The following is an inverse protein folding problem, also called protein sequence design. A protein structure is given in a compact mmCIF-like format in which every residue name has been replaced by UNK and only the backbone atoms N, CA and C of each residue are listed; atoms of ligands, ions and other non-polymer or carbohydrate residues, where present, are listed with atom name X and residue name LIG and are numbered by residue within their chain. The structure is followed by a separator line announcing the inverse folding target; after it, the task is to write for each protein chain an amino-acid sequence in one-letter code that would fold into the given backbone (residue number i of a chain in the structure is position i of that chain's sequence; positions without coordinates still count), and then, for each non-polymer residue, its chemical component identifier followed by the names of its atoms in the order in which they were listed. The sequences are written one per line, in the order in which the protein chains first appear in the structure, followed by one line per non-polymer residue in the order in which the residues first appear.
data_IF_393712319504
#
_entry.id   IF_393712319504
#
_cell.length_a   1.000
_cell.length_b   1.000
_cell.length_c   1.000
_cell.angle_alpha   90.00
_cell.angle_beta   90.00
_cell.angle_gamma   90.00
#
_symmetry.space_group_name_H-M   'P 1'
#
loop_
_entity.id
_entity.type
_entity.pdbx_description
1 polymer ?
#
# COMPACT_ATOMS: atom_id res chain seq x y z
N UNK A 1 -52.97 -46.43 18.19
CA UNK A 1 -53.40 -45.07 16.99
C UNK A 1 -52.98 -43.59 17.80
N UNK A 2 -53.54 -43.22 19.13
CA UNK A 2 -53.20 -42.00 19.68
C UNK A 2 -51.96 -41.94 20.48
N UNK A 3 -51.48 -43.27 21.33
CA UNK A 3 -50.09 -43.46 22.16
C UNK A 3 -49.03 -43.09 20.90
N UNK A 4 -48.83 -44.15 19.78
CA UNK A 4 -47.96 -43.73 18.71
C UNK A 4 -47.92 -42.61 18.16
N UNK A 5 -48.91 -41.64 17.96
CA UNK A 5 -48.79 -40.44 17.54
C UNK A 5 -47.89 -39.26 18.46
N UNK A 6 -48.41 -39.96 19.48
CA UNK A 6 -47.81 -39.07 20.56
C UNK A 6 -46.60 -39.07 20.70
N UNK A 7 -45.82 -40.63 20.59
CA UNK A 7 -44.43 -40.97 20.89
C UNK A 7 -43.90 -40.54 19.68
N UNK A 8 -44.52 -40.55 18.26
CA UNK A 8 -43.77 -40.16 17.18
C UNK A 8 -43.34 -38.49 17.70
N UNK A 9 -44.65 -37.76 18.24
CA UNK A 9 -44.67 -36.17 18.07
C UNK A 9 -43.09 -35.73 19.24
N UNK A 10 -43.40 -37.26 20.35
CA UNK A 10 -41.66 -36.40 21.47
C UNK A 10 -40.46 -36.65 20.55
N UNK A 11 -40.89 -38.34 19.83
CA UNK A 11 -39.02 -38.24 18.74
C UNK A 11 -39.02 -37.24 18.14
N UNK A 12 -39.58 -36.83 17.02
CA UNK A 12 -39.43 -35.48 16.49
C UNK A 12 -39.11 -34.44 16.65
N UNK A 13 -39.23 -34.21 17.93
CA UNK A 13 -39.19 -33.02 19.22
C UNK A 13 -37.87 -33.50 19.56
N UNK A 14 -37.68 -34.43 19.94
CA UNK A 14 -36.21 -34.83 20.50
C UNK A 14 -35.23 -34.38 19.15
N UNK A 15 -35.57 -35.29 17.98
CA UNK A 15 -34.52 -35.00 16.93
C UNK A 15 -34.35 -33.36 16.19
N UNK A 16 -35.38 -32.35 16.30
CA UNK A 16 -35.55 -31.27 16.11
C UNK A 16 -34.39 -30.80 17.08
N UNK A 17 -34.79 -30.96 18.35
CA UNK A 17 -33.67 -30.23 19.40
C UNK A 17 -32.39 -30.53 19.69
N UNK A 18 -31.99 -32.30 19.14
CA UNK A 18 -30.84 -32.59 19.18
C UNK A 18 -29.98 -31.59 17.23
N UNK A 19 -30.76 -31.99 16.42
CA UNK A 19 -30.23 -30.90 15.56
C UNK A 19 -30.22 -29.22 15.70
N UNK A 20 -31.13 -28.67 16.35
CA UNK A 20 -31.19 -27.54 16.57
C UNK A 20 -29.60 -27.29 17.55
N UNK A 21 -29.28 -28.37 18.64
CA UNK A 21 -27.95 -28.13 19.55
C UNK A 21 -26.69 -28.46 18.50
N UNK A 22 -26.98 -29.41 17.71
CA UNK A 22 -26.38 -29.72 16.84
C UNK A 22 -25.28 -28.58 15.72
N UNK A 23 -26.23 -27.64 15.10
CA UNK A 23 -26.14 -26.49 14.41
C UNK A 23 -26.12 -25.57 15.16
N UNK A 24 -25.84 -25.54 16.21
CA UNK A 24 -25.46 -24.26 17.60
C UNK A 24 -23.92 -24.68 17.61
N UNK A 25 -23.79 -25.49 18.11
CA UNK A 25 -22.33 -26.08 17.96
C UNK A 25 -21.29 -26.07 16.69
N UNK A 26 -21.63 -26.46 15.71
CA UNK A 26 -20.94 -26.19 14.85
C UNK A 26 -21.01 -24.76 14.05
N UNK A 27 -21.90 -23.56 14.19
CA UNK A 27 -21.89 -22.19 14.30
C UNK A 27 -20.88 -21.93 15.00
N UNK A 28 -20.79 -22.16 16.49
CA UNK A 28 -19.93 -22.09 17.28
C UNK A 28 -18.19 -22.20 17.44
N UNK A 29 -18.21 -23.32 16.59
CA UNK A 29 -16.67 -23.83 16.02
C UNK A 29 -16.45 -23.03 14.68
N UNK A 30 -17.60 -22.88 13.91
CA UNK A 30 -16.89 -22.40 12.93
C UNK A 30 -16.47 -20.87 13.34
N UNK A 31 -17.18 -20.33 14.22
CA UNK A 31 -16.80 -18.35 14.67
C UNK A 31 -15.18 -18.76 15.28
N UNK A 32 -15.39 -20.05 15.81
CA UNK A 32 -14.05 -19.71 16.92
C UNK A 32 -12.88 -20.12 15.82
N UNK A 33 -13.12 -21.14 14.99
CA UNK A 33 -12.38 -21.20 13.74
C UNK A 33 -11.81 -20.18 12.78
N UNK A 34 -12.83 -19.19 12.77
CA UNK A 34 -12.56 -17.81 11.74
C UNK A 34 -11.45 -16.96 12.48
N UNK A 35 -12.09 -17.11 14.01
CA UNK A 35 -11.31 -16.04 15.02
C UNK A 35 -9.77 -16.48 15.01
N UNK A 36 -9.44 -17.75 14.69
CA UNK A 36 -8.30 -18.51 15.15
C UNK A 36 -7.34 -18.29 14.19
N UNK A 37 -8.00 -17.93 12.59
CA UNK A 37 -7.69 -17.99 11.17
C UNK A 37 -7.23 -16.55 11.29
N UNK A 38 -7.85 -15.62 11.58
CA UNK A 38 -7.73 -14.32 11.79
C UNK A 38 -6.55 -13.91 12.39
N UNK A 39 -6.45 -14.39 13.71
CA UNK A 39 -5.50 -14.07 14.59
C UNK A 39 -3.90 -14.91 14.27
N UNK A 40 -4.26 -15.91 13.27
CA UNK A 40 -2.88 -16.53 12.62
C UNK A 40 -2.68 -15.55 11.50
N UNK A 41 -3.40 -15.03 10.71
CA UNK A 41 -3.15 -14.10 9.47
C UNK A 41 -2.88 -12.98 10.19
N UNK A 42 -2.67 -12.11 11.37
CA UNK A 42 -2.48 -10.85 11.77
C UNK A 42 -1.45 -11.48 12.60
N UNK A 43 -0.95 -12.10 12.76
CA UNK A 43 0.16 -12.69 13.58
C UNK A 43 1.21 -12.59 12.40
N UNK A 44 1.39 -13.69 11.50
CA UNK A 44 1.85 -13.93 10.31
C UNK A 44 2.01 -12.55 9.44
N UNK A 45 1.03 -11.82 9.61
CA UNK A 45 1.25 -10.12 8.35
C UNK A 45 2.40 -9.07 9.56
N UNK A 46 2.14 -9.47 11.13
CA UNK A 46 2.73 -9.10 12.31
C UNK A 46 4.52 -9.45 11.82
N UNK A 47 4.62 -10.77 11.87
CA UNK A 47 6.24 -11.23 11.33
C UNK A 47 6.31 -10.84 10.25
N UNK A 48 6.01 -10.78 9.22
CA UNK A 48 6.19 -10.62 7.58
C UNK A 48 6.47 -9.01 7.70
N UNK A 49 6.04 -8.26 8.06
CA UNK A 49 6.44 -6.57 8.40
C UNK A 49 7.20 -7.14 9.26
N UNK A 50 7.57 -6.92 10.05
CA UNK A 50 9.00 -7.14 10.95
C UNK A 50 10.26 -7.30 10.15
N UNK A 51 9.79 -8.85 9.50
CA UNK A 51 10.58 -9.29 8.81
C UNK A 51 11.36 -7.94 7.85
N UNK A 52 10.20 -7.88 7.45
CA UNK A 52 10.12 -6.69 5.58
C UNK A 52 11.56 -5.03 6.39
N UNK A 53 10.43 -5.11 7.71
CA UNK A 53 11.60 -3.49 8.24
C UNK A 53 12.97 -3.99 8.28
N UNK A 54 13.26 -5.10 8.99
CA UNK A 54 14.30 -5.54 9.29
C UNK A 54 15.48 -5.34 8.40
N UNK A 55 14.70 -6.20 6.67
CA UNK A 55 15.51 -6.44 5.64
C UNK A 55 15.54 -4.98 5.11
N UNK A 56 14.68 -4.30 5.22
CA UNK A 56 14.96 -2.53 4.38
C UNK A 56 15.85 -2.13 5.67
N UNK A 57 15.87 -2.24 6.61
CA UNK A 57 16.61 -1.73 7.62
C UNK A 57 18.45 -2.46 7.17
N UNK A 58 18.27 -2.96 7.38
CA UNK A 58 19.82 -3.78 6.85
C UNK A 58 20.60 -3.86 6.12
N UNK A 59 19.30 -3.43 3.92
CA UNK A 59 20.17 -2.90 3.48
C UNK A 59 20.52 -1.59 3.15
N UNK A 60 19.47 -0.99 3.82
CA UNK A 60 19.95 0.70 3.95
C UNK A 60 20.84 0.77 4.93
N UNK A 61 21.48 0.40 5.92
CA UNK A 61 22.52 0.27 6.74
C UNK A 61 23.92 -0.39 5.80
N UNK A 62 23.66 -1.38 5.16
CA UNK A 62 24.61 -2.02 4.29
C UNK A 62 25.36 -0.56 2.79
N UNK A 63 24.22 -0.34 2.61
CA UNK A 63 24.64 0.88 1.61
C UNK A 63 24.98 2.16 1.85
N UNK A 64 24.65 2.76 3.36
CA UNK A 64 25.08 3.74 3.99
C UNK A 64 26.54 3.40 4.61
N UNK A 65 26.81 1.99 4.51
CA UNK A 65 28.41 1.53 5.09
C UNK A 65 29.39 2.20 3.80
N UNK A 66 28.21 1.64 2.51
CA UNK A 66 29.32 1.67 0.98
C UNK A 66 28.91 2.77 1.30
N UNK A 67 28.40 3.24 0.93
CA UNK A 67 28.41 4.75 0.61
C UNK A 67 29.54 6.02 1.15
N UNK A 68 28.99 5.74 2.65
CA UNK A 68 30.23 6.26 3.44
C UNK A 68 31.87 5.67 3.02
N UNK A 69 31.91 4.64 2.45
CA UNK A 69 33.40 4.36 2.41
C UNK A 69 33.68 4.98 1.07
N UNK A 70 32.70 4.93 -0.01
CA UNK A 70 33.04 5.60 -1.12
C UNK A 70 33.03 7.57 -0.92
N UNK A 71 32.51 7.42 -0.31
CA UNK A 71 32.55 9.19 0.28
C UNK A 71 34.10 9.47 1.05
N UNK A 72 34.20 8.74 1.78
CA UNK A 72 35.28 8.62 2.38
C UNK A 72 36.64 8.65 1.20
N UNK A 73 36.65 7.07 0.60
CA UNK A 73 37.55 7.15 -0.61
C UNK A 73 37.88 8.42 -1.28
N UNK A 74 36.53 9.28 -1.85
CA UNK A 74 36.51 10.54 -2.77
C UNK A 74 37.06 11.88 -2.01
N UNK A 75 36.50 11.78 -0.77
CA UNK A 75 37.34 12.80 -0.17
C UNK A 75 38.54 12.92 -0.21
N UNK A 76 39.42 11.24 0.20
CA UNK A 76 40.75 11.04 -0.02
C UNK A 76 41.44 11.66 -0.93
N UNK A 77 40.60 10.88 -2.21
CA UNK A 77 41.29 11.34 -3.49
C UNK A 77 41.53 12.52 -3.56
N UNK A 78 40.03 13.37 -3.46
CA UNK A 78 39.93 14.82 -3.61
C UNK A 78 41.01 15.99 -2.57
N UNK A 79 41.56 15.19 -1.25
CA UNK A 79 42.60 15.64 -0.88
C UNK A 79 43.97 15.60 -0.93
N UNK A 80 43.97 13.84 -1.71
CA UNK A 80 45.21 13.67 -2.69
C UNK A 80 45.30 14.54 -3.36
N UNK A 81 44.35 15.10 -4.68
CA UNK A 81 44.98 15.96 -5.44
C UNK A 81 44.90 16.97 -4.95
N UNK A 82 44.13 18.05 -4.05
CA UNK A 82 44.24 19.05 -3.58
C UNK A 82 46.02 19.50 -2.96
N UNK A 83 46.18 18.54 -1.83
CA UNK A 83 47.60 18.21 -1.71
C UNK A 83 48.82 18.68 -2.80
N UNK A 84 48.57 17.51 -3.81
CA UNK A 84 49.65 17.46 -4.96
C UNK A 84 49.42 18.35 -5.60
N UNK A 85 48.26 19.24 -6.21
CA UNK A 85 47.96 20.94 -6.62
C UNK A 85 48.31 22.06 -5.74
N UNK A 86 48.56 21.70 -4.66
CA UNK A 86 49.14 23.23 -3.89
C UNK A 86 51.00 22.57 -4.49
N UNK A 87 51.90 21.62 -5.11
CA UNK A 87 52.60 21.22 -4.82
C UNK A 87 53.45 22.05 -6.29
N UNK A 88 52.34 21.94 -7.42
CA UNK A 88 52.69 22.55 -8.88
C UNK A 88 51.80 23.69 -9.03
N UNK A 89 52.30 24.97 -9.23
CA UNK A 89 52.26 26.02 -10.15
C UNK A 89 51.03 26.12 -11.21
N UNK A 90 50.42 25.16 -11.18
CA UNK A 90 50.02 24.77 -12.64
C UNK A 90 48.77 25.40 -13.33
N UNK A 91 49.05 26.21 -14.31
CA UNK A 91 47.96 27.37 -14.49
C UNK A 91 46.77 26.37 -15.29
N UNK A 92 46.45 24.90 -15.62
CA UNK A 92 45.46 24.91 -15.71
C UNK A 92 44.67 24.16 -14.96
N UNK A 93 45.12 23.68 -13.54
CA UNK A 93 44.11 23.55 -12.31
C UNK A 93 43.10 24.60 -11.82
N UNK A 94 44.22 25.86 -11.86
CA UNK A 94 43.50 27.41 -11.70
C UNK A 94 42.53 27.87 -12.43
N UNK A 95 42.65 27.22 -13.99
CA UNK A 95 41.80 27.45 -15.02
C UNK A 95 40.36 26.57 -14.40
N UNK A 96 40.81 25.28 -14.87
CA UNK A 96 39.50 24.13 -14.25
C UNK A 96 38.89 24.44 -13.13
N UNK A 97 40.16 24.69 -11.87
CA UNK A 97 39.18 25.16 -10.62
C UNK A 97 38.34 26.67 -10.75
N UNK A 98 38.46 27.48 -11.67
CA UNK A 98 37.55 28.25 -12.08
C UNK A 98 36.49 28.38 -12.89
N UNK A 99 36.79 27.09 -13.46
CA UNK A 99 35.77 26.70 -14.48
C UNK A 99 34.63 25.94 -13.75
N UNK A 100 35.07 25.41 -12.37
CA UNK A 100 33.77 24.52 -12.37
C UNK A 100 32.60 25.57 -11.31
N UNK A 101 31.85 26.09 -11.05
CA UNK A 101 30.70 26.85 -10.44
C UNK A 101 30.86 26.71 -9.20
N UNK A 102 30.76 27.87 -8.40
CA UNK A 102 30.71 27.66 -7.47
C UNK A 102 29.82 27.06 -6.10
N UNK A 103 28.96 26.59 -6.78
CA UNK A 103 27.68 26.00 -6.06
C UNK A 103 28.02 24.66 -6.04
N UNK A 104 28.97 23.95 -6.63
CA UNK A 104 29.83 22.70 -6.94
C UNK A 104 30.86 22.40 -6.04
N UNK A 105 31.40 23.63 -5.43
CA UNK A 105 32.50 23.62 -4.53
C UNK A 105 31.75 23.71 -2.99
N UNK A 106 30.79 24.40 -3.08
CA UNK A 106 30.17 24.06 -1.86
C UNK A 106 29.69 23.24 -1.12
N UNK A 107 28.38 23.24 -2.29
CA UNK A 107 27.70 22.26 -1.72
C UNK A 107 27.69 20.77 -2.29
N UNK A 108 28.63 20.68 -3.26
CA UNK A 108 29.33 19.19 -3.68
C UNK A 108 28.52 18.83 -5.16
N UNK A 109 28.46 17.90 -5.95
CA UNK A 109 28.27 17.28 -6.81
C UNK A 109 26.80 16.21 -6.65
N UNK A 110 25.75 16.24 -6.81
CA UNK A 110 24.51 15.76 -6.44
C UNK A 110 24.68 14.28 -6.83
N UNK A 111 24.84 13.31 -5.60
CA UNK A 111 25.51 12.03 -6.72
C UNK A 111 24.18 11.43 -7.41
N UNK A 112 24.15 10.53 -8.52
CA UNK A 112 23.49 9.70 -9.01
C UNK A 112 21.99 9.17 -8.20
N UNK A 113 22.65 8.66 -6.54
CA UNK A 113 21.98 8.00 -5.58
C UNK A 113 21.34 9.30 -5.06
N UNK A 114 21.73 10.09 -4.59
CA UNK A 114 20.97 11.49 -4.16
C UNK A 114 20.06 12.22 -5.12
N UNK A 115 20.00 12.46 -6.36
CA UNK A 115 18.93 12.54 -7.17
C UNK A 115 17.56 11.34 -7.52
N UNK A 116 17.90 10.35 -7.23
CA UNK A 116 17.08 8.78 -6.96
C UNK A 116 15.96 9.22 -5.80
N UNK A 117 16.84 9.30 -4.97
CA UNK A 117 15.61 9.30 -3.10
C UNK A 117 15.38 10.88 -3.51
N UNK A 118 15.49 11.69 -4.03
CA UNK A 118 14.70 12.67 -4.32
C UNK A 118 13.76 12.83 -5.14
N UNK A 119 13.81 11.90 -6.38
CA UNK A 119 13.01 11.55 -7.24
C UNK A 119 11.75 10.58 -6.66
N UNK A 120 11.88 9.45 -5.95
CA UNK A 120 11.33 8.42 -5.47
C UNK A 120 10.46 9.40 -4.01
N UNK A 121 10.80 10.29 -2.97
CA UNK A 121 10.56 11.02 -2.06
C UNK A 121 8.71 12.36 -2.96
N UNK A 122 9.61 12.62 -4.68
CA UNK A 122 8.79 13.57 -5.01
C UNK A 122 7.54 12.62 -5.39
N UNK A 123 7.82 11.28 -5.81
CA UNK A 123 6.71 10.44 -6.47
C UNK A 123 6.04 9.44 -5.25
N UNK A 124 6.07 9.86 -4.20
CA UNK A 124 5.37 9.54 -3.06
C UNK A 124 4.31 10.12 -2.76
N UNK A 125 2.95 9.07 -2.57
CA UNK A 125 1.97 10.04 -2.19
C UNK A 125 1.83 11.07 -0.75
N UNK A 126 1.58 12.12 -0.71
CA UNK A 126 1.51 12.44 0.76
C UNK A 126 0.95 11.88 2.25
N UNK A 127 1.24 11.69 3.22
CA UNK A 127 0.72 10.47 4.11
C UNK A 127 -0.77 10.94 4.57
N UNK A 128 -1.23 12.61 4.18
CA UNK A 128 -2.38 13.15 4.26
C UNK A 128 -3.08 12.47 3.60
N UNK A 129 -3.11 12.38 2.15
CA UNK A 129 -3.77 11.92 1.46
C UNK A 129 -4.27 10.61 1.58
N UNK A 130 -3.41 9.51 2.18
CA UNK A 130 -3.15 8.11 2.56
C UNK A 130 -4.32 8.09 3.83
N UNK A 131 -4.75 9.13 4.38
CA UNK A 131 -5.43 8.98 5.73
C UNK A 131 -6.47 9.60 5.76
N UNK A 132 -7.34 10.05 4.30
CA UNK A 132 -8.01 10.72 3.76
C UNK A 132 -8.84 12.08 4.39
N UNK A 133 -7.58 12.28 4.42
CA UNK A 133 -7.63 14.22 4.98
C UNK A 133 -8.62 14.84 3.92
N UNK A 134 -8.80 16.00 4.35
CA UNK A 134 -9.35 16.87 3.09
C UNK A 134 -8.56 17.80 2.52
N UNK A 135 -8.32 16.82 1.04
CA UNK A 135 -6.97 17.74 0.44
C UNK A 135 -7.82 18.32 -0.45
N UNK A 136 -6.53 19.29 -1.27
CA UNK A 136 -7.13 20.19 -2.24
C UNK A 136 -6.55 19.85 -3.43
N UNK A 137 -7.81 19.20 -4.29
CA UNK A 137 -7.43 18.48 -5.47
C UNK A 137 -6.88 19.37 -6.74
N UNK A 138 -7.06 20.88 -6.59
CA UNK A 138 -6.82 21.98 -7.31
C UNK A 138 -5.68 21.93 -8.09
N UNK A 139 -4.32 21.64 -7.38
CA UNK A 139 -2.80 21.62 -7.56
C UNK A 139 -2.32 20.51 -8.26
N UNK A 140 -3.62 19.56 -8.12
CA UNK A 140 -2.64 18.07 -9.10
C UNK A 140 -2.60 17.92 -10.12
N UNK A 141 -1.69 17.83 -11.10
CA UNK A 141 -1.63 17.17 -12.40
C UNK A 141 -2.43 16.18 -13.18
N UNK A 142 -2.54 16.08 -14.24
CA UNK A 142 -2.33 14.60 -15.23
C UNK A 142 -1.97 13.49 -14.83
N UNK A 143 -0.85 13.67 -14.25
CA UNK A 143 -0.10 12.52 -14.48
C UNK A 143 0.52 12.32 -12.63
N UNK A 144 0.02 13.49 -11.97
CA UNK A 144 -0.27 12.95 -10.06
C UNK A 144 -1.39 11.88 -10.31
N UNK A 145 -3.08 12.48 -11.02
CA UNK A 145 -4.01 11.98 -10.69
C UNK A 145 -3.65 10.25 -11.17
N UNK A 146 -3.39 10.21 -11.87
CA UNK A 146 -3.20 8.89 -12.64
C UNK A 146 -2.13 7.82 -11.39
N UNK A 147 -0.96 8.78 -11.24
CA UNK A 147 0.00 7.84 -10.52
C UNK A 147 -0.99 7.22 -8.87
N UNK A 148 -1.66 8.73 -8.71
CA UNK A 148 -2.79 8.12 -7.50
C UNK A 148 -3.69 7.16 -7.80
N UNK A 149 -4.41 6.99 -8.46
CA UNK A 149 -5.33 6.14 -9.13
C UNK A 149 -4.16 4.47 -9.36
N UNK A 150 -3.62 4.48 -10.09
CA UNK A 150 -2.33 3.33 -9.94
C UNK A 150 -2.16 2.62 -8.74
N UNK A 151 -1.70 3.70 -7.73
CA UNK A 151 -1.42 3.38 -6.56
C UNK A 151 -2.18 2.56 -5.83
N UNK A 152 -3.31 3.17 -5.35
CA UNK A 152 -4.85 2.52 -5.25
C UNK A 152 -5.22 1.01 -5.72
N UNK A 153 -5.10 0.99 -7.09
CA UNK A 153 -5.36 0.21 -7.69
C UNK A 153 -3.94 -1.74 -7.42
N UNK A 154 -2.91 -0.65 -7.16
CA UNK A 154 -2.46 -1.67 -6.72
C UNK A 154 -2.79 -2.39 -5.04
N UNK A 155 -2.91 -1.00 -4.62
CA UNK A 155 -3.26 -1.72 -2.98
C UNK A 155 -5.03 -2.40 -2.99
N UNK A 156 -5.57 -2.63 -4.15
CA UNK A 156 -6.51 -3.30 -4.21
C UNK A 156 -8.13 -2.37 -3.27
N UNK A 157 -7.28 -0.94 -3.25
CA UNK A 157 -8.36 0.04 -3.34
C UNK A 157 -9.09 0.81 -5.05
N UNK A 158 -10.37 0.14 -5.06
CA UNK A 158 -10.79 0.10 -6.29
C UNK A 158 -11.35 1.45 -6.03
N UNK A 159 -12.36 1.90 -5.24
CA UNK A 159 -13.06 3.03 -5.09
C UNK A 159 -12.18 4.17 -4.67
N UNK A 160 -11.02 4.30 -4.11
CA UNK A 160 -10.14 5.32 -3.96
C UNK A 160 -9.73 5.46 -5.60
N UNK A 161 -9.15 4.87 -6.39
CA UNK A 161 -9.04 4.69 -7.47
C UNK A 161 -9.37 5.01 -8.79
N UNK A 162 -11.08 5.03 -8.74
CA UNK A 162 -11.94 5.45 -9.27
C UNK A 162 -12.28 7.26 -9.02
N UNK A 163 -12.20 7.45 -7.58
CA UNK A 163 -12.37 9.13 -7.37
C UNK A 163 -11.36 10.09 -7.74
N UNK A 164 -9.77 9.06 -7.91
CA UNK A 164 -9.05 10.14 -8.56
C UNK A 164 -8.81 9.91 -10.13
N UNK A 165 -8.79 9.06 -10.83
CA UNK A 165 -9.64 8.81 -12.33
C UNK A 165 -10.80 9.62 -12.73
N UNK A 166 -11.63 9.67 -11.85
CA UNK A 166 -13.00 11.06 -11.93
C UNK A 166 -12.54 12.40 -11.64
N UNK A 167 -11.11 12.40 -11.15
CA UNK A 167 -10.71 14.14 -11.36
C UNK A 167 -9.93 14.59 -12.73
N UNK A 168 -9.58 13.21 -13.31
CA UNK A 168 -9.19 13.70 -14.81
C UNK A 168 -10.45 14.64 -15.68
N UNK A 169 -9.53 15.27 -16.60
CA UNK A 169 -10.70 16.20 -17.65
C UNK A 169 -9.79 16.14 -18.79
N UNK A 170 -10.70 16.78 -19.75
CA UNK A 170 -10.01 16.48 -21.44
C UNK A 170 -9.57 15.27 -22.13
N UNK A 171 -8.83 15.10 -23.22
CA UNK A 171 -8.42 13.74 -23.51
C UNK A 171 -8.00 12.52 -22.48
N UNK A 172 -7.00 12.76 -21.12
CA UNK A 172 -6.96 11.83 -20.19
C UNK A 172 -8.23 11.31 -20.04
N UNK A 173 -9.28 11.88 -19.50
CA UNK A 173 -11.10 11.34 -18.91
C UNK A 173 -11.64 10.54 -20.01
N UNK A 174 -11.30 11.22 -21.44
CA UNK A 174 -12.33 10.57 -22.78
C UNK A 174 -11.24 8.70 -22.91
N UNK A 175 -9.82 8.80 -22.72
CA UNK A 175 -9.61 7.71 -22.69
C UNK A 175 -9.37 6.66 -21.60
N UNK A 176 -9.79 7.51 -20.38
CA UNK A 176 -10.42 6.64 -19.23
C UNK A 176 -11.71 6.00 -19.12
N UNK A 177 -12.26 6.77 -19.58
CA UNK A 177 -14.13 6.57 -19.84
C UNK A 177 -14.27 5.03 -19.71
N UNK A 178 -13.74 4.19 -20.63
CA UNK A 178 -13.94 2.88 -20.27
C UNK A 178 -13.92 1.95 -19.85
N UNK A 179 -12.68 2.29 -19.00
CA UNK A 179 -12.31 2.02 -17.66
C UNK A 179 -13.40 2.43 -16.00
N UNK A 180 -13.82 3.59 -16.46
CA UNK A 180 -14.65 4.50 -15.60
C UNK A 180 -15.98 3.89 -15.68
N UNK A 181 -16.74 3.61 -16.88
CA UNK A 181 -17.76 3.05 -16.79
C UNK A 181 -17.24 1.28 -16.59
N UNK A 182 -16.61 0.39 -16.54
CA UNK A 182 -16.59 -0.61 -16.31
C UNK A 182 -16.09 -0.45 -14.45
N UNK A 183 -15.66 0.09 -14.24
CA UNK A 183 -15.14 0.25 -12.46
C UNK A 183 -16.59 0.71 -12.05
N UNK A 184 -17.10 1.34 -12.47
CA UNK A 184 -18.59 2.12 -11.50
C UNK A 184 -19.60 0.40 -11.68
N UNK A 185 -20.06 0.22 -12.91
CA UNK A 185 -21.00 -1.38 -12.81
C UNK A 185 -20.17 -2.29 -11.84
N UNK A 186 -19.21 -2.88 -11.88
CA UNK A 186 -18.53 -3.06 -10.96
C UNK A 186 -18.98 -3.00 -9.57
N UNK A 187 -18.69 -2.21 -8.95
CA UNK A 187 -18.71 -1.18 -7.77
C UNK A 187 -20.59 -1.29 -7.43
N UNK A 188 -21.20 -0.97 -8.39
CA UNK A 188 -22.71 -0.92 -8.24
C UNK A 188 -23.46 -2.52 -8.13
N UNK A 189 -22.77 -2.95 -8.78
CA UNK A 189 -23.17 -4.67 -8.75
C UNK A 189 -22.94 -5.41 -7.33
N UNK A 190 -21.58 -5.41 -7.04
CA UNK A 190 -20.75 -5.04 -5.79
C UNK A 190 -21.83 -5.04 -4.30
N UNK A 191 -22.13 -3.21 -4.53
CA UNK A 191 -23.13 -3.30 -3.40
C UNK A 191 -24.63 -3.58 -3.50
N UNK A 192 -25.01 -4.08 -4.60
CA UNK A 192 -26.33 -4.91 -4.88
C UNK A 192 -26.12 -6.30 -4.09
N UNK A 193 -25.24 -6.90 -4.53
CA UNK A 193 -24.70 -8.07 -3.81
C UNK A 193 -24.87 -8.18 -2.34
N UNK A 194 -23.75 -7.20 -2.02
CA UNK A 194 -23.84 -7.00 -0.41
C UNK A 194 -25.04 -6.79 0.21
N UNK A 195 -25.89 -5.54 -0.28
CA UNK A 195 -27.24 -5.70 -0.10
C UNK A 195 -28.66 -6.97 0.41
N UNK A 196 -28.37 -7.76 -0.93
CA UNK A 196 -29.11 -9.40 -1.12
C UNK A 196 -28.76 -9.68 -0.22
N UNK A 197 -27.13 -10.38 0.12
CA UNK A 197 -26.94 -10.63 1.01
C UNK A 197 -27.39 -10.37 3.04
N UNK A 198 -26.80 -9.06 2.47
CA UNK A 198 -27.09 -8.67 4.59
C UNK A 198 -28.64 -8.57 4.16
N UNK A 199 -29.96 -8.93 3.28
CA UNK A 199 -31.31 -8.69 3.89
C UNK A 199 -31.78 -10.38 3.60
N UNK A 200 -30.65 -11.06 3.52
CA UNK A 200 -30.60 -12.59 3.24
C UNK A 200 -30.26 -13.24 4.36
N UNK A 201 -29.64 -12.47 5.16
CA UNK A 201 -28.70 -12.66 6.42
C UNK A 201 -29.51 -12.80 7.54
N UNK A 202 -30.04 -11.37 7.83
CA UNK A 202 -31.13 -10.79 8.51
C UNK A 202 -32.45 -11.72 8.30
N UNK A 203 -33.00 -11.83 7.07
CA UNK A 203 -34.02 -12.74 6.44
C UNK A 203 -33.52 -14.70 7.05
N UNK A 204 -32.61 -14.89 7.43
CA UNK A 204 -32.17 -16.12 7.84
C UNK A 204 -31.96 -16.46 9.11
N UNK A 205 -31.97 -15.33 9.75
CA UNK A 205 -31.90 -14.84 11.25
C UNK A 205 -33.22 -15.18 11.68
N UNK A 206 -34.19 -14.41 11.50
CA UNK A 206 -35.68 -14.12 11.46
C UNK A 206 -36.49 -15.64 11.35
N UNK A 207 -36.08 -16.46 10.54
CA UNK A 207 -37.24 -17.77 9.99
C UNK A 207 -36.04 -19.17 10.66
N UNK A 208 -35.26 -19.03 11.52
CA UNK A 208 -34.53 -19.96 12.01
C UNK A 208 -34.89 -19.57 13.95
#
# INVERSE_FOLDING_TARGET
MAREVEFMKKSMLVQAEANRQTKEALKKQMEIQQEVMHDKIAKKEKEMMNNFNRAVSEKVEAERVEFKKELAAMAGKLKAIEQTLKRKDDKLVETVLKGIPAEVREKGIATEKSLRDRFEKFADIPQEELENQPTDFTKLDTFDIIQRARYHMDHGNLPAALRYVNLLQGAPRAAARPWLDAARRHLEIRQAAEAVMAHASVSGLLYL
#
